data_IF_794751267899
#
_entry.id   IF_794751267899
#
_cell.length_a   1.000
_cell.length_b   1.000
_cell.length_c   1.000
_cell.angle_alpha   90.00
_cell.angle_beta   90.00
_cell.angle_gamma   90.00
#
_symmetry.space_group_name_H-M   'P 1'
#
loop_
_entity.id
_entity.type
_entity.pdbx_description
1 polymer ?
#
# COMPACT_ATOMS: atom_id res chain seq x y z
N UNK A 1 20.24 4.64 13.96
CA UNK A 1 19.91 4.57 12.08
C UNK A 1 19.46 5.61 11.44
N UNK A 2 20.39 6.57 10.93
CA UNK A 2 20.12 7.58 9.86
C UNK A 2 19.41 7.03 9.19
N UNK A 3 18.01 7.53 8.39
CA UNK A 3 17.59 7.71 7.02
C UNK A 3 18.10 8.57 6.40
N UNK A 4 18.92 8.09 5.33
CA UNK A 4 19.13 9.19 3.87
C UNK A 4 18.02 9.77 3.22
N UNK A 5 17.32 11.04 3.25
CA UNK A 5 16.98 11.62 2.53
C UNK A 5 17.08 11.65 1.44
N UNK A 6 16.93 10.24 0.36
CA UNK A 6 17.11 10.66 -0.94
C UNK A 6 15.80 10.86 -1.54
N UNK A 7 16.16 12.15 -1.75
CA UNK A 7 15.39 13.06 -2.41
C UNK A 7 14.03 12.95 -3.47
N UNK A 8 13.29 11.81 -2.95
CA UNK A 8 11.89 11.40 -3.51
C UNK A 8 11.00 12.51 -3.15
N UNK A 9 9.97 12.78 -4.48
CA UNK A 9 9.04 13.81 -4.69
C UNK A 9 7.71 13.16 -3.49
N UNK A 10 7.59 13.97 -2.36
CA UNK A 10 6.57 13.85 -1.76
C UNK A 10 5.32 14.11 -2.20
N UNK A 11 3.87 13.00 -2.17
CA UNK A 11 2.54 13.10 -2.93
C UNK A 11 1.59 13.30 -1.58
N UNK A 12 1.13 14.49 -1.97
CA UNK A 12 0.15 14.40 -0.79
C UNK A 12 -1.13 13.60 -1.69
N UNK A 13 -2.03 12.91 -0.52
CA UNK A 13 -3.01 11.93 -0.99
C UNK A 13 -4.31 12.45 -0.21
N UNK A 14 -5.52 13.05 -0.63
CA UNK A 14 -6.57 13.81 0.24
C UNK A 14 -6.95 12.33 0.34
N UNK A 15 -6.92 12.16 1.73
CA UNK A 15 -7.84 10.72 2.84
C UNK A 15 -9.39 10.52 2.52
N UNK A 16 -10.03 9.54 2.23
CA UNK A 16 -11.47 9.73 3.04
C UNK A 16 -12.15 10.36 4.22
N UNK A 17 -13.27 10.86 4.09
CA UNK A 17 -13.75 11.74 4.70
C UNK A 17 -14.23 10.80 6.04
N UNK A 18 -13.06 10.92 7.25
CA UNK A 18 -13.23 10.35 8.71
C UNK A 18 -14.81 11.13 9.25
N UNK A 19 -15.55 10.54 9.58
CA UNK A 19 -16.94 10.80 10.38
C UNK A 19 -16.38 10.07 11.77
N UNK A 20 -16.06 11.07 13.00
CA UNK A 20 -16.33 10.25 14.18
C UNK A 20 -17.08 11.53 15.00
N UNK A 21 -18.38 10.88 15.52
CA UNK A 21 -18.76 12.10 17.03
C UNK A 21 -19.35 13.02 16.20
N UNK A 22 -20.20 12.84 14.66
CA UNK A 22 -20.77 14.06 14.46
C UNK A 22 -19.47 15.53 13.64
N UNK A 23 -18.50 15.40 13.65
CA UNK A 23 -17.51 15.77 12.97
C UNK A 23 -16.88 14.86 11.91
N UNK A 24 -16.97 15.05 10.70
CA UNK A 24 -16.20 14.60 9.87
C UNK A 24 -14.98 15.94 9.25
N UNK A 25 -14.08 15.30 9.12
CA UNK A 25 -12.40 15.92 9.15
C UNK A 25 -11.81 14.90 7.52
N UNK A 26 -11.34 15.98 6.93
CA UNK A 26 -10.39 14.98 5.61
C UNK A 26 -8.83 14.79 6.14
N UNK A 27 -8.87 13.64 6.22
CA UNK A 27 -7.27 13.39 6.81
C UNK A 27 -6.37 13.28 5.36
N UNK A 28 -4.76 13.84 5.39
CA UNK A 28 -3.95 13.74 4.25
C UNK A 28 -2.87 13.76 4.76
N UNK A 29 -2.72 12.16 4.13
CA UNK A 29 -1.21 11.73 4.41
C UNK A 29 -0.26 11.87 3.27
N UNK A 30 1.13 11.75 3.62
CA UNK A 30 2.41 12.32 2.50
C UNK A 30 2.73 10.87 2.16
N UNK A 31 2.50 10.47 1.22
CA UNK A 31 3.12 9.37 0.65
C UNK A 31 4.57 9.62 -0.73
N UNK A 32 5.17 8.74 -0.38
CA UNK A 32 6.13 8.44 -2.07
C UNK A 32 5.68 8.57 -3.25
N UNK A 33 6.46 9.09 -4.36
CA UNK A 33 6.06 8.84 -5.36
C UNK A 33 5.43 7.14 -6.23
N UNK A 34 6.57 6.47 -5.51
CA UNK A 34 6.26 4.85 -5.44
C UNK A 34 4.80 4.49 -5.14
N UNK A 35 4.82 4.79 -3.60
CA UNK A 35 3.21 4.20 -3.13
C UNK A 35 2.22 4.83 -4.10
N UNK A 36 2.33 6.11 -4.29
CA UNK A 36 1.14 6.55 -5.36
C UNK A 36 0.76 6.30 -6.44
N UNK A 37 1.51 5.97 -7.09
CA UNK A 37 2.13 5.37 -8.39
C UNK A 37 1.41 3.59 -8.44
N UNK A 38 1.66 2.69 -7.45
CA UNK A 38 1.09 2.02 -7.35
C UNK A 38 -0.18 1.69 -6.77
N UNK A 39 -0.54 2.72 -5.65
CA UNK A 39 -1.84 2.70 -5.37
C UNK A 39 -2.80 3.09 -6.53
N UNK A 40 -2.79 4.20 -7.48
CA UNK A 40 -2.90 4.35 -8.31
C UNK A 40 -3.88 3.84 -9.57
N UNK A 41 -2.34 2.67 -9.38
CA UNK A 41 -2.91 1.91 -10.87
C UNK A 41 -3.58 0.38 -9.95
N UNK A 42 -3.57 0.01 -8.62
CA UNK A 42 -4.25 -0.81 -7.91
C UNK A 42 -5.41 -0.41 -7.70
N UNK A 43 -5.66 0.63 -6.89
CA UNK A 43 -7.61 1.14 -6.76
C UNK A 43 -7.78 2.36 -7.17
N UNK A 44 -7.44 2.90 -8.23
CA UNK A 44 -7.72 4.17 -8.20
C UNK A 44 -8.27 4.82 -9.39
N UNK A 45 -8.41 5.58 -10.14
CA UNK A 45 -8.40 6.19 -11.66
C UNK A 45 -7.23 6.16 -11.92
N UNK A 46 -6.44 5.25 -13.26
CA UNK A 46 -5.47 5.37 -13.84
C UNK A 46 -4.81 6.34 -14.49
N UNK A 47 -5.83 7.55 -14.99
CA UNK A 47 -5.66 8.74 -14.87
C UNK A 47 -4.54 9.85 -14.46
N UNK A 48 -4.65 9.89 -13.36
CA UNK A 48 -4.61 10.74 -12.30
C UNK A 48 -3.50 10.39 -11.26
N UNK A 49 -2.21 10.50 -11.00
CA UNK A 49 -1.85 10.13 -9.97
C UNK A 49 -1.94 10.53 -8.47
N UNK A 50 -1.95 9.77 -7.91
CA UNK A 50 -2.79 9.87 -6.50
C UNK A 50 -3.99 9.83 -5.96
N UNK A 51 -4.97 8.99 -7.32
CA UNK A 51 -6.28 9.24 -7.45
C UNK A 51 -6.21 7.63 -6.47
N UNK A 52 -6.85 7.72 -5.71
CA UNK A 52 -6.63 6.38 -4.16
C UNK A 52 -8.02 5.89 -3.74
N UNK A 53 -8.10 4.59 -4.11
CA UNK A 53 -9.76 3.83 -3.29
C UNK A 53 -8.71 2.93 -2.20
N UNK A 54 -9.32 3.61 -1.17
CA UNK A 54 -8.29 3.37 0.43
C UNK A 54 -9.31 1.43 0.52
N UNK A 55 -10.18 1.98 0.44
CA UNK A 55 -11.45 0.93 0.36
C UNK A 55 -11.71 -0.19 -0.35
N UNK A 56 -10.96 0.14 -1.56
CA UNK A 56 -11.55 -0.78 -2.62
C UNK A 56 -11.11 -2.12 -2.34
N UNK A 57 -12.21 -2.82 -2.47
CA UNK A 57 -11.52 -4.92 -3.08
C UNK A 57 -11.94 -5.31 -4.15
N UNK A 58 -11.31 -5.90 -4.25
CA UNK A 58 -11.51 -6.97 -5.87
C UNK A 58 -11.40 -8.61 -5.27
N UNK A 59 -12.41 -8.82 -5.73
CA UNK A 59 -12.63 -10.85 -5.71
C UNK A 59 -11.33 -11.34 -6.96
N UNK A 60 -10.77 -11.83 -6.41
CA UNK A 60 -10.40 -13.25 -7.41
C UNK A 60 -11.15 -14.48 -7.68
N UNK A 61 -10.52 -14.85 -8.90
CA UNK A 61 -11.23 -15.70 -9.82
C UNK A 61 -11.10 -17.41 -8.67
N UNK A 62 -9.62 -17.25 -7.65
CA UNK A 62 -9.88 -18.39 -6.49
C UNK A 62 -9.98 -18.47 -5.34
N UNK A 63 -10.96 -16.85 -5.50
CA UNK A 63 -11.85 -17.22 -3.84
C UNK A 63 -11.45 -15.69 -3.26
N UNK A 64 -9.75 -15.41 -2.91
CA UNK A 64 -8.95 -14.84 -2.88
C UNK A 64 -9.15 -13.39 -2.66
N UNK A 65 -9.16 -12.24 -1.83
CA UNK A 65 -9.48 -11.28 -2.41
C UNK A 65 -8.46 -10.11 -1.78
N UNK A 66 -7.93 -9.43 -3.05
CA UNK A 66 -7.61 -8.14 -2.51
C UNK A 66 -8.16 -6.87 -2.46
N UNK A 67 -7.26 -6.33 -1.02
CA UNK A 67 -8.27 -5.06 -0.14
C UNK A 67 -7.02 -4.08 -0.28
N UNK A 68 -7.71 -3.07 0.02
CA UNK A 68 -7.51 -1.44 0.19
C UNK A 68 -6.61 -0.48 -0.83
N UNK A 69 -5.93 0.37 -0.97
CA UNK A 69 -5.67 0.96 -1.55
C UNK A 69 -4.29 0.66 -2.84
N UNK A 70 -3.37 -0.90 -2.21
CA UNK A 70 -2.11 -1.43 -2.97
C UNK A 70 -2.81 -2.70 -2.90
N UNK A 71 -3.91 -3.03 -2.86
CA UNK A 71 -4.77 -4.11 -3.36
C UNK A 71 -4.16 -5.61 -2.62
N UNK A 72 -3.91 -5.34 -1.15
CA UNK A 72 -2.96 -6.24 -0.21
C UNK A 72 -3.46 -7.76 -0.64
N UNK A 73 -3.10 -8.80 -1.02
CA UNK A 73 -4.00 -10.33 -1.27
C UNK A 73 -4.28 -10.83 -0.07
N UNK A 74 -5.08 -11.09 0.38
CA UNK A 74 -5.59 -11.70 2.03
C UNK A 74 -5.08 -13.01 1.93
N UNK A 75 -4.46 -13.77 1.20
CA UNK A 75 -4.15 -15.42 1.23
C UNK A 75 -2.49 -14.96 1.35
N UNK A 76 -1.60 -14.05 0.64
CA UNK A 76 -0.54 -14.01 0.50
C UNK A 76 0.51 -12.92 1.20
N UNK A 77 -0.21 -11.68 1.73
CA UNK A 77 0.18 -10.83 2.09
C UNK A 77 -0.36 -10.42 3.55
N UNK A 78 -1.64 -10.44 3.43
CA UNK A 78 -2.76 -9.93 4.80
C UNK A 78 -3.21 -11.38 5.53
N UNK A 79 -2.63 -11.84 5.28
CA UNK A 79 -3.14 -13.29 6.23
C UNK A 79 -1.96 -13.65 7.39
N UNK A 80 -2.85 -13.84 8.62
CA UNK A 80 -2.40 -14.29 9.66
C UNK A 80 -1.42 -16.04 9.44
N UNK A 81 -2.21 -16.72 9.00
CA UNK A 81 -1.26 -17.70 8.48
C UNK A 81 0.49 -17.71 8.04
N UNK A 82 0.08 -16.63 6.78
CA UNK A 82 1.16 -16.48 6.38
C UNK A 82 2.08 -15.28 7.19
N UNK A 83 3.21 -16.38 7.66
CA UNK A 83 3.83 -15.77 8.81
C UNK A 83 5.43 -15.03 8.73
N UNK A 84 5.56 -14.80 7.27
CA UNK A 84 6.52 -14.00 7.02
C UNK A 84 6.41 -11.99 6.71
N UNK A 85 5.08 -12.05 5.66
CA UNK A 85 4.96 -11.19 5.01
C UNK A 85 4.10 -10.53 6.68
N UNK A 86 2.81 -10.60 6.65
CA UNK A 86 2.22 -10.19 8.29
C UNK A 86 3.29 -9.87 9.48
N UNK A 87 4.14 -10.79 9.35
CA UNK A 87 5.20 -10.63 10.43
C UNK A 87 5.90 -9.48 10.51
N UNK A 88 6.70 -9.14 8.98
CA UNK A 88 6.91 -8.40 8.90
C UNK A 88 6.69 -6.69 9.24
N UNK A 89 5.35 -6.73 8.69
CA UNK A 89 4.27 -5.48 8.61
C UNK A 89 4.16 -5.14 10.01
N UNK A 90 3.55 -6.22 10.99
CA UNK A 90 3.42 -6.34 12.34
C UNK A 90 4.59 -5.57 12.89
N UNK A 91 5.45 -6.78 12.96
CA UNK A 91 6.88 -6.07 13.71
C UNK A 91 7.69 -4.49 13.45
N UNK A 92 7.23 -4.25 12.25
CA UNK A 92 7.42 -3.01 12.31
C UNK A 92 6.77 -2.16 12.67
N UNK A 93 5.63 -1.78 13.00
CA UNK A 93 4.39 -1.23 14.08
C UNK A 93 4.79 -1.46 15.20
N UNK A 94 5.39 -2.10 16.01
CA UNK A 94 5.64 -2.42 17.20
C UNK A 94 4.19 -3.48 17.04
N UNK A 95 4.02 -3.90 16.65
CA UNK A 95 2.70 -5.00 17.05
C UNK A 95 3.03 -6.76 16.95
N UNK A 96 2.14 -7.52 16.90
CA UNK A 96 2.12 -8.64 16.67
C UNK A 96 1.39 -9.26 15.49
N UNK A 97 1.10 -10.07 14.65
CA UNK A 97 1.14 -10.31 13.71
C UNK A 97 -1.03 -10.21 14.17
N UNK A 98 -1.14 -11.25 15.48
CA UNK A 98 -2.64 -11.39 15.44
C UNK A 98 -3.08 -10.09 16.25
N UNK A 99 -2.48 -9.17 16.48
CA UNK A 99 -3.22 -7.15 17.02
C UNK A 99 -3.21 -7.15 15.49
N UNK A 100 -2.89 -6.97 14.50
CA UNK A 100 -2.85 -6.44 12.99
C UNK A 100 -3.97 -7.11 13.32
N UNK A 101 -4.45 -8.53 12.95
CA UNK A 101 -5.53 -9.04 12.23
C UNK A 101 -6.77 -8.94 13.10
N UNK A 102 -6.28 -8.71 14.24
CA UNK A 102 -7.73 -8.54 14.76
C UNK A 102 -8.08 -7.26 15.33
N UNK A 103 -7.25 -5.88 14.86
CA UNK A 103 -7.84 -5.01 14.57
C UNK A 103 -8.58 -4.38 13.07
N UNK A 104 -7.80 -4.84 12.23
CA UNK A 104 -7.82 -4.89 10.75
C UNK A 104 -7.56 -6.58 10.12
N UNK A 105 -8.64 -7.45 10.00
CA UNK A 105 -8.92 -8.36 9.54
C UNK A 105 -8.95 -8.71 7.80
N UNK A 106 -9.21 -7.34 7.30
CA UNK A 106 -8.90 -7.03 5.90
C UNK A 106 -7.74 -5.79 5.90
N UNK A 107 -7.12 -5.91 4.57
CA UNK A 107 -6.42 -5.04 4.37
C UNK A 107 -7.61 -3.28 3.83
N UNK A 108 -8.74 -3.68 3.60
CA UNK A 108 -9.30 -2.66 3.21
C UNK A 108 -9.83 -1.59 4.72
N UNK A 109 -9.56 -2.62 5.70
CA UNK A 109 -10.37 -1.91 6.92
C UNK A 109 -8.97 -1.38 7.48
N UNK A 110 -7.74 -1.56 7.43
CA UNK A 110 -6.69 -0.72 7.88
C UNK A 110 -6.63 0.67 7.46
N UNK A 111 -6.27 1.62 8.37
CA UNK A 111 -6.45 3.09 8.01
C UNK A 111 -5.21 3.34 6.98
N UNK A 112 -5.46 4.80 6.42
CA UNK A 112 -4.58 5.09 5.03
C UNK A 112 -2.89 4.82 5.65
N UNK A 113 -2.64 5.25 6.85
CA UNK A 113 -1.59 5.29 7.49
C UNK A 113 -0.80 3.87 7.71
N UNK A 114 -1.71 2.93 7.98
CA UNK A 114 -1.51 1.38 8.27
C UNK A 114 -1.35 0.86 6.92
N UNK A 115 -2.35 0.86 6.15
CA UNK A 115 -1.76 0.67 4.37
C UNK A 115 -0.39 0.98 4.13
N UNK A 116 -0.64 2.30 4.04
CA UNK A 116 0.70 2.74 3.63
C UNK A 116 2.30 2.61 4.54
N UNK A 117 2.29 1.76 5.46
CA UNK A 117 3.44 1.31 6.59
C UNK A 117 3.67 0.01 6.01
N UNK A 118 2.51 -0.79 5.98
CA UNK A 118 2.83 -2.01 5.31
C UNK A 118 2.93 -1.85 3.82
N UNK A 119 2.73 -0.76 2.66
CA UNK A 119 3.12 -1.10 1.43
C UNK A 119 4.94 -0.96 1.56
N UNK A 120 5.62 0.01 2.35
CA UNK A 120 6.62 0.11 2.50
C UNK A 120 7.40 -1.46 2.78
N UNK A 121 6.91 -1.62 3.67
CA UNK A 121 7.65 -3.41 4.00
C UNK A 121 7.46 -3.88 2.65
N UNK A 122 6.63 -4.25 2.00
CA UNK A 122 6.44 -4.96 0.84
C UNK A 122 7.03 -4.75 -0.37
N UNK A 123 7.05 -3.37 -0.58
CA UNK A 123 8.08 -2.26 -1.27
C UNK A 123 9.33 -2.78 -1.17
N UNK A 124 9.76 -2.60 0.07
CA UNK A 124 10.97 -2.81 0.08
C UNK A 124 12.35 -2.49 -0.53
N UNK A 125 12.25 -0.79 -0.25
CA UNK A 125 12.81 -0.41 -1.20
C UNK A 125 13.09 -0.55 -3.18
N UNK A 126 11.88 -0.64 -3.40
CA UNK A 126 11.71 -0.90 -4.69
C UNK A 126 12.12 -2.49 -5.23
N UNK A 127 12.27 -3.36 -4.01
CA UNK A 127 12.73 -4.82 -4.57
C UNK A 127 11.66 -5.46 -4.51
N UNK A 128 10.57 -5.26 -3.56
CA UNK A 128 9.13 -5.65 -3.73
C UNK A 128 8.23 -5.50 -4.79
N UNK A 129 8.49 -4.97 -6.04
CA UNK A 129 7.55 -4.08 -7.34
C UNK A 129 6.84 -5.46 -7.92
N UNK A 130 7.43 -6.97 -7.57
CA UNK A 130 6.85 -7.93 -8.21
C UNK A 130 5.82 -8.59 -7.93
N UNK A 131 5.30 -8.26 -6.64
CA UNK A 131 4.05 -8.06 -6.00
C UNK A 131 2.77 -7.39 -6.94
N UNK A 132 3.43 -6.22 -7.37
CA UNK A 132 2.11 -5.24 -8.41
C UNK A 132 2.76 -5.57 -10.13
N UNK A 133 3.25 -6.79 -10.02
CA UNK A 133 3.74 -7.21 -11.38
C UNK A 133 2.46 -7.39 -12.73
N UNK A 134 1.34 -7.22 -12.40
CA UNK A 134 0.12 -7.39 -13.26
C UNK A 134 -0.31 -6.05 -13.21
N UNK A 135 0.17 -4.98 -12.77
CA UNK A 135 -0.46 -3.97 -13.00
C UNK A 135 0.75 -2.75 -13.31
N UNK A 136 1.51 -3.63 -13.92
CA UNK A 136 3.15 -3.14 -14.65
C UNK A 136 2.88 -2.15 -15.82
N UNK A 137 1.98 -1.82 -16.40
CA UNK A 137 1.75 -1.31 -17.40
C UNK A 137 1.26 -0.15 -17.60
N UNK A 138 0.73 0.18 -16.76
CA UNK A 138 0.04 1.40 -15.12
C UNK A 138 1.17 2.11 -14.86
N UNK A 139 1.64 1.60 -13.73
CA UNK A 139 3.15 2.11 -13.15
C UNK A 139 4.00 2.51 -14.07
N UNK A 140 4.58 2.07 -14.87
CA UNK A 140 5.63 2.60 -15.80
C UNK A 140 5.65 3.59 -16.40
N UNK A 141 4.26 4.46 -16.11
CA UNK A 141 4.50 5.53 -16.49
C UNK A 141 5.01 6.54 -15.39
N UNK A 142 4.99 6.42 -14.18
CA UNK A 142 5.70 7.27 -12.93
C UNK A 142 7.14 6.17 -12.81
N UNK A 143 7.45 4.72 -12.91
CA UNK A 143 7.96 4.20 -12.24
C UNK A 143 8.95 3.50 -13.73
N UNK A 144 10.42 2.52 -13.04
CA UNK A 144 11.26 2.16 -14.03
C UNK A 144 12.13 0.87 -13.11
N UNK A 145 12.43 0.13 -14.38
CA UNK A 145 13.08 -1.00 -13.16
C UNK A 145 14.50 -1.04 -13.46
N UNK A 146 15.38 -0.39 -12.94
CA UNK A 146 16.82 -0.54 -13.05
C UNK A 146 18.03 -1.44 -13.57
N UNK A 147 19.17 -0.95 -14.06
CA UNK A 147 19.61 -2.73 -14.30
C UNK A 147 19.90 -3.40 -13.22
N UNK A 148 19.70 -2.93 -11.68
CA UNK A 148 19.70 -3.82 -10.89
C UNK A 148 18.50 -4.70 -10.71
N UNK A 149 17.66 -4.08 -11.20
CA UNK A 149 16.48 -4.96 -11.15
C UNK A 149 14.94 -4.13 -9.76
N UNK A 150 15.77 -3.14 -9.53
CA UNK A 150 14.77 -2.09 -8.55
C UNK A 150 14.05 -1.16 -9.18
N UNK A 151 12.63 -1.10 -8.66
CA UNK A 151 11.93 -0.67 -9.18
C UNK A 151 12.29 1.00 -8.52
N UNK A 152 12.35 2.31 -9.42
CA UNK A 152 12.45 3.64 -8.71
C UNK A 152 12.06 4.38 -9.91
N UNK A 153 11.87 5.74 -9.22
CA UNK A 153 10.99 6.91 -9.61
C UNK A 153 12.04 7.08 -11.32
N UNK A 154 11.19 7.02 -12.18
CA UNK A 154 11.77 7.49 -14.01
C UNK A 154 12.58 9.18 -13.77
#
# INVERSE_FOLDING_TARGET
MSWSNDGGIMIELLLALICSTGMCHTETITVTTEAAAIATCESGDTVALGSVDWNAVNVNVDGTTDGGAFQFNDYWIWNPADRWMMRSIARSMGLTSDQVFAWWPKAQYAPPDVQYHAFEVVWNDGWGWRHWSASRSCWEQWLTVDASGRAVVR
#
